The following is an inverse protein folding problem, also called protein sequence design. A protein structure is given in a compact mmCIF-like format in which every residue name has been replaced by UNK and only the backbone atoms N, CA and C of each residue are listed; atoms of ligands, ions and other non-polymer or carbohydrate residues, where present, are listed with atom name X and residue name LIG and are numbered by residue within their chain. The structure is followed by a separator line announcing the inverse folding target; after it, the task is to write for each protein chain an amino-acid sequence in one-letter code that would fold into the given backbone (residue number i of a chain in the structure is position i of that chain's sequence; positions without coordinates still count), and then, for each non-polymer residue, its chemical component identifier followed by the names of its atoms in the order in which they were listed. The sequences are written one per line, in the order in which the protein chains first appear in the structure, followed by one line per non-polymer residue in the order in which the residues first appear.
data_IF_492611662207
#
_entry.id   IF_492611662207
#
_cell.length_a   1.000
_cell.length_b   1.000
_cell.length_c   1.000
_cell.angle_alpha   90.00
_cell.angle_beta   90.00
_cell.angle_gamma   90.00
#
_symmetry.space_group_name_H-M   'P 1'
#
loop_
_entity.id
_entity.type
_entity.pdbx_description
1 polymer ?
#
# COMPACT_ATOMS: atom_id res chain seq x y z
N UNK A 1 -22.37 1.97 8.90
CA UNK A 1 -23.03 1.34 9.81
C UNK A 1 -21.92 -0.03 10.36
N UNK A 2 -21.71 0.22 11.45
CA UNK A 2 -20.31 -0.88 11.93
C UNK A 2 -20.76 -2.15 11.68
N UNK A 3 -19.76 -3.05 11.38
CA UNK A 3 -19.61 -4.16 11.47
C UNK A 3 -20.07 -4.75 12.53
N UNK A 4 -20.97 -5.26 12.79
CA UNK A 4 -20.47 -6.39 14.84
C UNK A 4 -20.84 -7.22 14.03
N UNK A 5 -19.89 -8.39 14.57
CA UNK A 5 -19.92 -9.82 14.22
C UNK A 5 -19.44 -10.40 15.84
N UNK A 6 -20.61 -10.82 15.90
CA UNK A 6 -20.55 -12.10 17.42
C UNK A 6 -20.08 -13.20 16.99
N UNK A 7 -20.02 -14.00 16.35
CA UNK A 7 -19.02 -14.89 15.52
C UNK A 7 -18.79 -15.14 13.65
N UNK A 8 -17.32 -14.62 14.07
CA UNK A 8 -16.81 -14.61 12.53
C UNK A 8 -16.64 -16.05 11.64
N UNK A 9 -16.53 -17.21 12.54
CA UNK A 9 -16.89 -17.72 11.79
C UNK A 9 -17.91 -18.59 10.93
N UNK A 10 -19.33 -18.46 12.08
CA UNK A 10 -20.65 -18.39 11.32
C UNK A 10 -20.73 -17.35 9.99
N UNK A 11 -20.57 -15.83 9.91
CA UNK A 11 -20.59 -14.93 9.14
C UNK A 11 -19.43 -15.44 7.91
N UNK A 12 -18.11 -15.97 8.12
CA UNK A 12 -17.05 -16.74 6.84
C UNK A 12 -18.54 -17.62 6.18
N UNK A 13 -18.91 -18.80 7.07
CA UNK A 13 -19.82 -19.74 6.18
C UNK A 13 -20.94 -19.13 5.63
N UNK A 14 -22.04 -18.29 5.95
CA UNK A 14 -22.94 -17.76 5.47
C UNK A 14 -22.02 -16.62 4.46
N UNK A 15 -21.08 -16.16 4.60
CA UNK A 15 -20.96 -15.09 3.26
C UNK A 15 -20.56 -16.31 1.83
N UNK A 16 -19.73 -17.34 2.28
CA UNK A 16 -19.02 -18.35 1.53
C UNK A 16 -20.48 -19.23 0.77
N UNK A 17 -21.75 -18.99 0.98
CA UNK A 17 -22.67 -19.58 0.75
C UNK A 17 -23.61 -18.73 -0.06
N UNK A 18 -23.38 -17.61 0.26
CA UNK A 18 -24.08 -16.20 -0.79
C UNK A 18 -23.46 -16.44 -2.06
N UNK A 19 -21.92 -15.70 -1.64
CA UNK A 19 -21.37 -15.51 -2.78
C UNK A 19 -20.85 -16.59 -3.82
N UNK A 20 -21.04 -17.82 -3.59
CA UNK A 20 -20.98 -18.70 -4.36
C UNK A 20 -22.57 -18.67 -5.31
N UNK A 21 -23.77 -18.45 -5.10
CA UNK A 21 -24.64 -18.45 -5.54
C UNK A 21 -24.28 -16.94 -6.75
N UNK A 22 -23.55 -16.75 -6.62
CA UNK A 22 -23.32 -15.64 -7.96
C UNK A 22 -22.21 -15.65 -8.73
N UNK A 23 -21.54 -17.25 -8.57
CA UNK A 23 -20.44 -17.70 -8.70
C UNK A 23 -20.94 -19.42 -9.10
N UNK A 24 -21.47 -19.46 -9.99
CA UNK A 24 -22.01 -20.94 -11.05
C UNK A 24 -21.07 -21.24 -11.14
N UNK A 25 -20.07 -21.03 -11.93
CA UNK A 25 -19.04 -21.70 -12.32
C UNK A 25 -17.28 -21.05 -11.72
N UNK A 26 -17.64 -21.15 -10.02
CA UNK A 26 -16.35 -20.76 -9.08
C UNK A 26 -14.96 -21.40 -9.83
N UNK A 27 -15.11 -22.72 -10.53
CA UNK A 27 -13.87 -23.47 -10.89
C UNK A 27 -13.25 -23.04 -11.88
N UNK A 28 -13.80 -22.29 -12.67
CA UNK A 28 -13.95 -22.51 -14.43
C UNK A 28 -13.10 -20.89 -14.33
N UNK A 29 -14.19 -20.26 -13.78
CA UNK A 29 -13.56 -18.71 -13.27
C UNK A 29 -12.36 -18.59 -12.26
N UNK A 30 -12.24 -19.43 -11.29
CA UNK A 30 -10.56 -19.06 -10.74
C UNK A 30 -9.60 -19.95 -11.61
N UNK A 31 -9.90 -20.69 -12.44
CA UNK A 31 -9.11 -21.36 -13.23
C UNK A 31 -8.51 -20.40 -14.44
N UNK A 32 -9.29 -19.51 -14.87
CA UNK A 32 -8.90 -18.42 -15.78
C UNK A 32 -8.14 -16.94 -15.09
N UNK A 33 -8.05 -17.01 -14.20
CA UNK A 33 -7.83 -15.77 -13.40
C UNK A 33 -6.54 -16.81 -12.96
N UNK A 34 -6.31 -17.69 -12.14
CA UNK A 34 -4.82 -18.68 -12.12
C UNK A 34 -4.41 -18.44 -13.40
N UNK A 35 -4.41 -18.49 -14.35
CA UNK A 35 -3.65 -18.20 -15.74
C UNK A 35 -3.18 -17.18 -16.20
N UNK A 36 -4.23 -16.23 -16.22
CA UNK A 36 -3.50 -14.83 -16.03
C UNK A 36 -3.00 -14.58 -15.42
N UNK A 37 -2.75 -14.72 -13.72
CA UNK A 37 -2.11 -14.49 -12.99
C UNK A 37 -0.31 -15.51 -13.33
N UNK A 38 -0.64 -16.27 -13.82
CA UNK A 38 0.15 -17.26 -13.92
C UNK A 38 1.18 -16.37 -15.54
N UNK A 39 0.74 -16.47 -16.51
CA UNK A 39 1.62 -15.06 -17.34
C UNK A 39 1.72 -13.93 -17.35
N UNK A 40 1.44 -13.18 -16.03
CA UNK A 40 1.94 -12.04 -15.44
C UNK A 40 3.65 -12.13 -14.72
N UNK A 41 3.06 -13.45 -14.10
CA UNK A 41 4.39 -14.06 -13.03
C UNK A 41 5.43 -14.43 -14.44
N UNK A 42 5.01 -15.12 -15.00
CA UNK A 42 5.77 -15.34 -16.37
C UNK A 42 6.71 -13.86 -17.23
N UNK A 43 5.78 -13.36 -17.05
CA UNK A 43 6.30 -12.04 -17.55
C UNK A 43 7.64 -11.47 -16.81
N UNK A 44 7.35 -11.22 -15.24
CA UNK A 44 7.88 -10.51 -14.23
C UNK A 44 9.60 -11.66 -14.46
N UNK A 45 9.05 -12.91 -14.27
CA UNK A 45 10.80 -13.93 -14.29
C UNK A 45 11.61 -13.63 -15.66
N UNK A 46 10.78 -13.52 -16.84
CA UNK A 46 11.63 -13.06 -18.16
C UNK A 46 12.70 -11.61 -17.58
N UNK A 47 11.70 -10.61 -17.02
CA UNK A 47 12.13 -9.09 -17.24
C UNK A 47 13.37 -9.39 -15.40
N UNK A 48 13.11 -9.91 -14.86
CA UNK A 48 14.52 -10.25 -13.62
C UNK A 48 15.43 -11.18 -14.30
N UNK A 49 14.95 -11.99 -15.17
CA UNK A 49 15.92 -13.11 -16.01
C UNK A 49 16.80 -12.03 -17.15
N UNK A 50 16.32 -11.18 -17.53
CA UNK A 50 16.78 -10.44 -18.44
C UNK A 50 17.82 -9.42 -17.92
N UNK A 51 17.74 -9.01 -16.29
CA UNK A 51 18.04 -7.56 -16.00
C UNK A 51 17.47 -6.54 -16.03
N UNK A 52 16.17 -6.20 -16.45
CA UNK A 52 15.60 -5.74 -16.95
C UNK A 52 14.70 -5.40 -15.43
N UNK A 53 13.84 -3.72 -15.54
CA UNK A 53 13.43 -2.79 -14.00
C UNK A 53 12.01 -3.58 -14.25
N UNK A 54 11.43 -4.58 -13.00
CA UNK A 54 10.54 -4.98 -13.12
C UNK A 54 9.18 -3.94 -12.45
N UNK A 55 9.83 -2.82 -11.84
CA UNK A 55 8.73 -1.76 -11.02
C UNK A 55 9.37 -0.71 -11.85
N UNK A 56 8.42 0.22 -12.89
CA UNK A 56 8.03 1.11 -13.23
C UNK A 56 9.13 2.71 -12.76
N UNK A 57 10.03 3.32 -13.08
CA UNK A 57 10.60 4.43 -12.24
C UNK A 57 10.71 5.33 -13.44
N UNK A 58 10.15 6.42 -12.50
CA UNK A 58 10.20 7.85 -13.22
C UNK A 58 10.82 8.70 -12.49
N UNK A 59 10.98 10.27 -13.06
CA UNK A 59 11.75 11.46 -12.15
C UNK A 59 10.59 12.38 -12.10
N UNK A 60 10.75 12.73 -10.74
CA UNK A 60 9.86 13.85 -10.13
C UNK A 60 9.77 15.30 -10.85
N UNK A 61 11.28 15.33 -12.08
CA UNK A 61 11.09 16.44 -12.85
C UNK A 61 10.29 15.96 -13.62
N UNK A 62 9.89 15.11 -14.55
CA UNK A 62 8.64 14.59 -15.10
C UNK A 62 7.32 14.89 -14.63
N UNK A 63 7.02 14.30 -13.04
CA UNK A 63 6.15 14.94 -12.81
C UNK A 63 5.77 16.71 -12.74
N UNK A 64 6.70 16.85 -12.68
CA UNK A 64 6.63 18.37 -12.24
C UNK A 64 6.12 19.26 -13.83
N UNK A 65 6.84 18.49 -14.75
CA UNK A 65 6.93 19.15 -15.98
C UNK A 65 5.54 18.46 -17.30
N UNK A 66 4.52 17.14 -16.10
CA UNK A 66 4.01 16.76 -16.94
C UNK A 66 4.35 16.33 -17.93
N UNK A 67 5.44 15.79 -18.12
CA UNK A 67 5.98 14.95 -19.18
C UNK A 67 6.03 13.23 -19.24
N UNK A 68 4.95 12.47 -18.72
CA UNK A 68 4.98 11.43 -18.91
C UNK A 68 3.69 10.18 -19.50
N UNK A 69 4.73 10.02 -20.75
CA UNK A 69 3.89 9.16 -21.82
C UNK A 69 3.29 8.32 -20.82
N UNK A 70 1.54 7.97 -21.77
CA UNK A 70 0.48 7.27 -21.01
C UNK A 70 0.98 5.34 -21.27
N UNK A 71 2.09 5.38 -21.84
CA UNK A 71 2.68 3.66 -21.88
C UNK A 71 3.24 3.70 -20.12
N UNK A 72 3.98 4.77 -19.84
CA UNK A 72 4.49 4.78 -18.33
C UNK A 72 3.56 4.76 -17.63
N UNK A 73 2.67 5.55 -17.98
CA UNK A 73 1.35 5.63 -17.09
C UNK A 73 0.49 3.95 -17.06
N UNK A 74 -0.22 3.95 -17.81
CA UNK A 74 -0.28 1.67 -18.26
C UNK A 74 0.37 0.61 -17.51
N UNK A 75 1.63 0.77 -17.76
CA UNK A 75 2.37 -0.11 -17.04
C UNK A 75 2.64 0.64 -15.41
N UNK A 76 2.50 1.66 -15.04
CA UNK A 76 2.55 1.84 -13.32
C UNK A 76 1.04 1.21 -12.79
N UNK A 77 -0.07 1.29 -13.59
CA UNK A 77 -1.30 1.21 -13.12
C UNK A 77 -1.39 -0.69 -13.25
N UNK A 78 -0.77 -1.38 -14.34
CA UNK A 78 -0.52 -2.72 -14.68
C UNK A 78 0.43 -3.13 -13.55
N UNK A 79 1.42 -2.86 -13.10
CA UNK A 79 2.27 -3.25 -12.08
C UNK A 79 1.50 -3.07 -10.69
N UNK A 80 0.98 -1.74 -10.47
CA UNK A 80 0.30 -1.24 -9.27
C UNK A 80 1.47 -0.34 -8.26
N UNK A 81 2.67 -0.02 -8.90
CA UNK A 81 3.77 0.22 -7.95
C UNK A 81 4.45 1.10 -8.83
N UNK A 82 5.35 1.76 -8.37
CA UNK A 82 6.43 2.82 -9.23
C UNK A 82 7.41 3.66 -8.09
N UNK A 83 8.84 3.97 -8.56
CA UNK A 83 9.28 4.05 -8.05
C UNK A 83 9.66 5.99 -8.93
N UNK A 84 9.33 6.98 -7.56
CA UNK A 84 9.84 8.37 -8.05
C UNK A 84 11.19 8.54 -7.59
N UNK A 85 11.61 8.90 -8.87
CA UNK A 85 13.46 9.30 -8.00
C UNK A 85 13.06 10.76 -8.39
N UNK A 86 14.02 11.15 -7.47
CA UNK A 86 14.88 12.57 -6.86
C UNK A 86 13.21 13.57 -6.29
N UNK A 87 12.38 12.99 -5.82
CA UNK A 87 11.41 13.72 -5.02
C UNK A 87 11.86 14.35 -3.93
N UNK A 88 13.09 14.64 -3.56
CA UNK A 88 13.98 15.35 -2.42
C UNK A 88 15.49 14.95 -3.14
N UNK A 89 15.96 16.19 -3.12
CA UNK A 89 17.65 15.83 -3.18
C UNK A 89 18.09 14.70 -2.08
N UNK A 90 19.18 14.74 -2.21
CA UNK A 90 20.11 13.39 -1.44
C UNK A 90 21.04 14.47 -0.09
N UNK A 91 20.97 15.70 -0.59
CA UNK A 91 21.99 16.34 0.20
C UNK A 91 20.19 16.94 1.73
N UNK A 92 19.56 17.86 0.92
CA UNK A 92 18.25 17.10 2.15
C UNK A 92 17.70 16.00 3.15
N UNK A 93 18.01 14.42 1.94
CA UNK A 93 17.92 13.61 2.88
C UNK A 93 18.48 13.50 3.99
N UNK A 94 20.16 13.59 3.56
CA UNK A 94 21.36 13.24 4.66
C UNK A 94 20.82 14.39 5.81
N UNK A 95 20.55 15.43 5.55
CA UNK A 95 20.56 16.08 6.70
C UNK A 95 18.99 15.67 7.35
N UNK A 96 18.19 15.47 6.52
CA UNK A 96 16.26 14.93 7.83
C UNK A 96 17.56 13.72 7.85
N UNK A 97 17.84 12.87 7.98
CA UNK A 97 18.80 11.70 8.54
C UNK A 97 19.36 11.77 9.73
N UNK A 98 20.27 12.90 9.53
CA UNK A 98 21.02 13.31 10.52
C UNK A 98 20.18 13.83 11.65
N UNK A 99 19.30 14.53 11.33
CA UNK A 99 18.53 15.00 12.59
C UNK A 99 17.78 14.38 13.01
N UNK A 100 17.14 13.59 12.09
CA UNK A 100 16.44 12.21 12.79
C UNK A 100 17.43 10.87 13.86
N UNK A 101 18.52 11.32 13.67
CA UNK A 101 19.32 10.60 14.42
C UNK A 101 19.78 11.06 15.79
N UNK A 102 19.87 12.35 15.15
CA UNK A 102 20.17 13.22 16.99
C UNK A 102 18.43 13.06 17.73
N UNK A 103 17.57 13.52 16.96
CA UNK A 103 16.75 13.27 17.66
C UNK A 103 16.49 12.12 18.42
N UNK A 104 16.62 10.92 17.80
CA UNK A 104 16.47 9.43 18.87
C UNK A 104 17.72 9.88 19.61
N UNK A 105 18.80 10.11 19.67
CA UNK A 105 19.41 9.71 20.43
C UNK A 105 19.67 10.58 21.60
N UNK A 106 19.27 11.99 21.26
CA UNK A 106 19.36 13.18 22.33
C UNK A 106 17.93 12.95 23.66
N UNK A 107 17.05 12.29 22.95
CA UNK A 107 15.99 12.32 23.87
C UNK A 107 16.09 10.57 24.47
N UNK A 108 17.28 9.98 24.39
CA UNK A 108 17.68 8.82 24.85
C UNK A 108 16.66 7.42 24.22
N UNK A 109 16.22 7.69 23.03
CA UNK A 109 14.77 6.64 23.05
C UNK A 109 15.14 4.97 22.87
N UNK A 110 16.48 4.97 22.53
CA UNK A 110 17.00 3.40 22.88
C UNK A 110 16.82 2.85 24.37
N UNK A 111 17.22 3.58 25.39
CA UNK A 111 17.28 2.74 26.85
C UNK A 111 15.29 3.22 27.00
N UNK A 112 14.92 4.03 26.60
CA UNK A 112 13.27 4.01 26.85
C UNK A 112 12.46 2.65 26.53
N UNK A 113 13.23 2.50 24.93
CA UNK A 113 12.34 1.11 24.21
C UNK A 113 12.67 -0.41 25.12
N UNK A 114 13.82 -0.29 25.84
CA UNK A 114 14.30 -1.76 26.53
C UNK A 114 13.65 -1.93 27.40
N UNK A 115 12.91 -1.00 28.32
CA UNK A 115 11.81 -0.67 29.50
C UNK A 115 10.42 -1.02 29.05
N UNK A 116 10.03 -0.73 27.69
CA UNK A 116 8.48 -0.91 26.83
C UNK A 116 8.93 -2.35 25.74
N UNK A 117 9.75 -2.88 25.53
CA UNK A 117 9.92 -4.26 24.72
C UNK A 117 8.25 -5.18 24.74
N UNK A 118 7.51 -4.92 26.11
CA UNK A 118 6.62 -5.92 26.04
C UNK A 118 5.35 -5.05 25.42
N UNK A 119 5.20 -3.87 25.21
CA UNK A 119 3.99 -3.39 24.73
C UNK A 119 4.06 -3.37 23.09
N UNK A 120 4.83 -3.76 22.23
CA UNK A 120 5.03 -3.95 21.14
C UNK A 120 5.07 -5.53 20.67
N UNK A 121 4.02 -6.15 20.41
CA UNK A 121 4.16 -7.23 20.54
C UNK A 121 4.09 -8.29 19.08
N UNK A 122 4.05 -7.13 18.05
CA UNK A 122 3.58 -7.94 16.55
C UNK A 122 4.99 -7.92 15.68
N UNK A 123 6.16 -7.31 16.65
CA UNK A 123 7.40 -7.45 15.71
C UNK A 123 8.34 -8.27 17.01
N UNK A 124 7.20 -8.64 17.85
CA UNK A 124 8.29 -9.63 19.01
C UNK A 124 9.23 -10.92 18.37
N UNK A 125 9.53 -11.21 17.20
CA UNK A 125 10.35 -12.18 16.68
C UNK A 125 11.15 -11.55 15.78
N UNK A 126 11.55 -9.98 16.21
CA UNK A 126 13.15 -9.73 15.71
C UNK A 126 13.54 -9.72 16.68
N UNK A 127 14.79 -10.37 16.72
CA UNK A 127 16.16 -10.56 17.30
C UNK A 127 17.08 -9.66 17.73
N UNK A 128 17.06 -8.72 17.17
CA UNK A 128 17.98 -7.48 17.75
C UNK A 128 17.98 -6.66 18.53
N UNK A 129 18.69 -6.20 19.81
CA UNK A 129 18.35 -5.67 20.49
C UNK A 129 18.18 -4.24 20.44
N UNK A 130 18.22 -3.44 18.98
CA UNK A 130 17.49 -2.60 18.62
C UNK A 130 16.19 -2.39 18.14
N UNK A 131 15.62 -1.53 18.20
CA UNK A 131 13.80 -1.97 17.56
C UNK A 131 14.72 -1.58 15.91
N UNK A 132 14.31 -2.23 14.84
CA UNK A 132 14.01 -1.69 13.80
C UNK A 132 13.00 -0.82 13.46
N UNK A 133 11.56 -0.94 13.91
CA UNK A 133 10.75 0.06 13.35
C UNK A 133 10.45 1.11 14.91
N UNK A 134 10.49 2.10 14.94
CA UNK A 134 10.52 2.97 16.01
C UNK A 134 9.22 3.63 15.71
N UNK A 135 8.54 4.07 17.12
CA UNK A 135 6.90 4.27 17.28
C UNK A 135 7.49 6.11 17.40
N UNK A 136 8.13 6.75 16.70
CA UNK A 136 8.23 8.20 16.38
C UNK A 136 7.43 8.90 15.41
N UNK A 137 6.63 9.72 15.74
CA UNK A 137 5.55 10.22 14.35
C UNK A 137 6.00 11.78 14.13
N UNK A 138 6.51 12.50 15.13
CA UNK A 138 6.43 13.73 15.15
C UNK A 138 7.80 14.71 15.17
N UNK A 139 8.47 13.88 14.67
CA UNK A 139 10.29 14.33 14.39
C UNK A 139 10.32 15.64 13.34
N UNK A 140 10.81 16.44 13.29
CA UNK A 140 11.22 17.27 12.58
C UNK A 140 10.99 16.95 11.22
N UNK A 141 12.20 16.16 10.42
CA UNK A 141 12.36 15.82 9.31
C UNK A 141 10.68 14.90 8.68
N UNK A 142 10.30 14.28 9.90
CA UNK A 142 8.65 13.61 8.97
C UNK A 142 7.60 14.93 8.91
N UNK A 143 7.69 15.57 10.01
CA UNK A 143 6.57 16.60 9.55
C UNK A 143 7.20 17.42 8.05
N UNK A 144 8.38 17.80 7.92
CA UNK A 144 8.77 18.82 6.81
C UNK A 144 8.70 17.78 5.43
N UNK A 145 9.08 16.73 6.16
CA UNK A 145 8.82 15.69 4.66
C UNK A 145 7.36 15.46 4.14
N UNK A 146 6.43 15.28 5.18
CA UNK A 146 4.86 15.25 4.72
C UNK A 146 4.36 16.47 4.02
N UNK A 147 4.53 17.58 4.91
CA UNK A 147 4.40 18.77 4.54
C UNK A 147 4.53 19.46 2.72
N UNK A 148 6.28 19.25 2.41
CA UNK A 148 6.62 19.55 1.19
C UNK A 148 5.96 19.82 0.25
N UNK A 149 6.36 20.57 -0.42
CA UNK A 149 5.14 20.68 -1.78
C UNK A 149 5.71 19.63 -2.93
N UNK A 150 7.43 19.09 -2.80
CA UNK A 150 7.11 18.11 -4.03
C UNK A 150 6.90 16.77 -3.23
N UNK A 151 6.75 16.34 -2.32
CA UNK A 151 5.81 15.57 -2.03
C UNK A 151 4.03 15.66 -2.29
N UNK A 152 3.75 16.57 -1.72
CA UNK A 152 2.22 17.09 -2.12
C UNK A 152 2.03 16.74 -3.55
N UNK A 153 2.99 17.50 -4.40
CA UNK A 153 2.37 17.07 -6.22
C UNK A 153 2.89 15.58 -6.38
N UNK A 154 3.81 15.19 -5.90
CA UNK A 154 3.77 13.56 -6.20
C UNK A 154 2.99 12.66 -5.75
N UNK A 155 2.11 13.07 -4.60
CA UNK A 155 1.03 12.47 -4.03
C UNK A 155 -0.20 12.74 -4.50
N UNK A 156 -0.77 14.01 -4.90
CA UNK A 156 -1.88 14.38 -6.29
C UNK A 156 -1.45 13.55 -7.64
N UNK A 157 -0.13 13.37 -7.97
CA UNK A 157 -0.17 12.79 -9.56
C UNK A 157 -0.51 11.34 -9.17
N UNK A 158 -0.18 10.48 -8.09
CA UNK A 158 -0.27 9.30 -7.72
C UNK A 158 -2.09 9.40 -7.52
N UNK A 159 -2.76 10.04 -7.21
CA UNK A 159 -4.04 9.93 -6.49
C UNK A 159 -4.59 10.25 -8.11
N UNK A 160 -4.15 10.93 -8.90
CA UNK A 160 -5.10 11.14 -10.10
C UNK A 160 -4.94 10.18 -11.46
N UNK A 161 -4.29 9.27 -11.01
CA UNK A 161 -4.41 7.70 -11.68
C UNK A 161 -5.60 7.11 -10.85
N UNK A 162 -6.21 7.32 -10.18
CA UNK A 162 -7.30 6.70 -9.99
C UNK A 162 -8.44 7.03 -10.80
N UNK A 163 -9.57 6.50 -10.70
CA UNK A 163 -10.70 6.86 -11.36
C UNK A 163 -11.89 7.36 -9.93
N UNK A 164 -11.38 8.47 -9.67
CA UNK A 164 -12.12 9.36 -8.34
C UNK A 164 -13.50 9.82 -8.78
N UNK A 165 -13.87 9.71 -10.06
CA UNK A 165 -15.68 10.44 -10.31
C UNK A 165 -15.88 9.33 -11.13
N UNK A 166 -16.82 8.92 -10.97
CA UNK A 166 -18.00 8.22 -11.98
C UNK A 166 -19.36 8.44 -11.39
N UNK A 167 -20.11 8.83 -12.70
CA UNK A 167 -21.44 8.87 -13.40
C UNK A 167 -21.71 10.02 -12.30
N UNK A 168 -21.22 11.49 -11.98
CA UNK A 168 -21.41 12.38 -11.14
C UNK A 168 -21.07 12.43 -9.66
N UNK A 169 -20.80 10.86 -9.05
CA UNK A 169 -20.28 11.08 -7.70
C UNK A 169 -18.71 11.34 -7.86
N UNK A 170 -18.28 12.14 -6.85
CA UNK A 170 -16.59 12.13 -7.14
C UNK A 170 -16.76 11.56 -5.38
N UNK A 171 -15.20 10.83 -5.46
CA UNK A 171 -15.32 9.95 -4.30
C UNK A 171 -14.36 10.24 -3.14
N UNK A 172 -13.22 11.16 -3.71
CA UNK A 172 -12.35 11.51 -3.32
C UNK A 172 -11.61 12.73 -3.86
N UNK A 173 -11.07 14.07 -3.27
CA UNK A 173 -10.28 15.12 -3.97
C UNK A 173 -9.08 14.66 -4.27
N UNK A 174 -8.59 14.69 -5.91
CA UNK A 174 -7.31 13.76 -5.68
C UNK A 174 -5.95 14.53 -5.48
N UNK A 175 -6.30 15.99 -5.35
CA UNK A 175 -5.38 17.10 -4.70
C UNK A 175 -5.04 17.78 -3.93
N UNK A 176 -6.09 16.82 -2.98
CA UNK A 176 -6.33 17.26 -1.35
C UNK A 176 -6.16 15.86 -0.61
N UNK A 177 -5.02 15.86 0.00
CA UNK A 177 -4.40 14.96 0.74
C UNK A 177 -4.48 15.15 2.23
N UNK A 178 -5.01 14.13 3.19
CA UNK A 178 -4.67 14.07 4.53
C UNK A 178 -3.15 13.79 4.87
N UNK A 179 -2.79 14.22 6.09
CA UNK A 179 -1.62 13.75 6.50
C UNK A 179 -1.72 12.45 7.22
N UNK A 180 -1.45 11.27 7.23
CA UNK A 180 -0.98 10.19 8.07
C UNK A 180 0.34 10.11 8.46
N UNK A 181 0.22 10.09 9.48
CA UNK A 181 1.31 10.53 10.78
C UNK A 181 1.81 8.53 10.97
N UNK A 182 2.68 8.28 10.03
CA UNK A 182 3.31 6.86 10.43
C UNK A 182 5.15 7.06 11.52
N UNK A 183 5.38 6.03 11.15
CA UNK A 183 6.68 5.14 12.20
C UNK A 183 7.18 5.61 11.41
N UNK A 184 8.68 5.32 11.72
CA UNK A 184 9.68 5.36 10.73
C UNK A 184 10.61 3.87 10.79
N UNK A 185 11.42 3.40 9.90
CA UNK A 185 12.02 2.22 9.84
C UNK A 185 13.69 2.43 10.06
N UNK A 186 14.70 1.89 10.46
CA UNK A 186 16.05 1.71 10.53
C UNK A 186 16.73 0.66 10.57
N UNK A 187 17.45 0.70 9.97
CA UNK A 187 18.28 -0.81 9.45
C UNK A 187 19.63 -0.46 9.72
N UNK A 188 20.20 -1.21 10.57
CA UNK A 188 21.93 -1.54 10.12
C UNK A 188 21.81 -2.75 9.37
N UNK A 189 23.50 -2.46 8.96
CA UNK A 189 23.53 -3.32 8.23
C UNK A 189 24.18 -4.55 8.78
N UNK A 190 23.82 -5.74 8.06
CA UNK A 190 23.44 -7.29 8.78
C UNK A 190 22.68 -7.61 9.82
N UNK A 191 21.60 -6.79 9.52
CA UNK A 191 19.71 -6.72 9.56
C UNK A 191 19.46 -8.17 8.65
N UNK A 192 19.29 -9.28 9.75
CA UNK A 192 18.37 -10.34 8.50
C UNK A 192 17.64 -10.72 8.93
N UNK A 193 16.55 -10.14 9.61
CA UNK A 193 15.29 -10.29 10.33
C UNK A 193 14.37 -9.72 9.29
N UNK A 194 13.80 -10.47 7.89
CA UNK A 194 12.82 -9.96 7.30
C UNK A 194 11.44 -9.91 8.27
N UNK A 195 11.12 -8.66 8.88
CA UNK A 195 10.06 -8.68 9.32
C UNK A 195 8.64 -9.47 9.39
N UNK A 196 8.31 -9.34 8.00
CA UNK A 196 7.05 -9.95 7.66
C UNK A 196 6.99 -10.41 6.62
N UNK A 197 6.16 -11.67 6.10
CA UNK A 197 5.94 -12.48 5.14
C UNK A 197 4.90 -11.34 4.75
N UNK A 198 4.85 -11.98 2.95
CA UNK A 198 4.41 -11.07 2.07
C UNK A 198 2.81 -11.10 2.33
N UNK A 199 2.22 -9.86 2.63
CA UNK A 199 0.56 -9.80 2.63
C UNK A 199 0.53 -8.66 2.29
N UNK A 200 -1.33 -8.24 2.64
CA UNK A 200 -1.82 -7.38 2.10
C UNK A 200 -2.44 -6.27 3.03
N UNK A 201 -1.97 -4.89 3.57
CA UNK A 201 -2.56 -4.15 4.35
C UNK A 201 -4.05 -3.74 3.75
N UNK A 202 -4.82 -2.87 5.30
CA UNK A 202 -6.33 -2.01 4.65
C UNK A 202 -7.61 -3.15 4.56
N UNK A 203 -7.36 -3.60 5.69
CA UNK A 203 -8.17 -5.15 5.86
C UNK A 203 -7.79 -6.57 5.59
N UNK A 204 -8.42 -7.56 6.20
CA UNK A 204 -8.47 -9.32 6.12
C UNK A 204 -9.45 -10.06 5.34
N UNK A 205 -9.96 -10.72 6.57
CA UNK A 205 -11.28 -10.81 6.29
C UNK A 205 -12.56 -10.00 5.65
N UNK A 206 -12.46 -8.52 6.52
CA UNK A 206 -13.55 -7.80 5.86
C UNK A 206 -13.37 -7.80 4.33
N UNK A 207 -12.52 -8.11 3.70
CA UNK A 207 -12.51 -8.01 2.13
C UNK A 207 -13.43 -9.15 1.49
N UNK A 208 -14.00 -10.53 2.35
CA UNK A 208 -15.29 -10.86 1.92
C UNK A 208 -16.44 -10.48 2.47
N UNK A 209 -16.38 -10.33 3.96
CA UNK A 209 -17.43 -10.26 4.79
C UNK A 209 -17.84 -8.66 5.32
N UNK A 210 -17.44 -7.69 4.93
CA UNK A 210 -18.02 -6.64 4.54
C UNK A 210 -18.72 -6.22 3.57
N UNK A 211 -19.58 -5.58 3.34
CA UNK A 211 -20.56 -4.84 2.33
C UNK A 211 -20.09 -4.04 1.41
N UNK A 212 -19.14 -3.31 1.77
CA UNK A 212 -18.33 -2.06 1.37
C UNK A 212 -17.38 -2.71 0.25
N UNK A 213 -16.55 -3.82 0.97
CA UNK A 213 -15.57 -4.70 0.33
C UNK A 213 -16.21 -5.41 -0.86
N UNK A 214 -17.71 -5.97 -0.40
CA UNK A 214 -17.86 -6.49 -1.95
C UNK A 214 -18.61 -5.92 -2.80
N UNK A 215 -18.73 -4.63 -2.65
CA UNK A 215 -19.03 -3.34 -3.53
C UNK A 215 -17.73 -2.92 -4.61
N UNK A 216 -16.87 -2.62 -3.47
CA UNK A 216 -15.33 -2.69 -4.51
C UNK A 216 -15.40 -3.88 -5.51
N UNK A 217 -15.31 -5.38 -4.82
CA UNK A 217 -14.58 -6.60 -5.57
C UNK A 217 -16.11 -7.07 -6.18
N UNK A 218 -16.62 -6.26 -6.43
CA UNK A 218 -18.44 -6.62 -6.92
C UNK A 218 -18.40 -7.46 -8.59
N UNK A 219 -17.15 -7.25 -9.23
CA UNK A 219 -17.25 -7.71 -10.51
C UNK A 219 -16.47 -9.12 -10.29
N UNK A 220 -15.54 -9.37 -9.31
CA UNK A 220 -14.92 -10.66 -8.66
C UNK A 220 -15.58 -11.39 -8.73
N UNK A 221 -16.80 -10.94 -7.40
CA UNK A 221 -17.54 -11.53 -7.08
C UNK A 221 -19.22 -11.82 -7.47
N UNK A 222 -19.17 -11.30 -8.59
CA UNK A 222 -19.97 -12.04 -9.59
C UNK A 222 -19.44 -12.49 -11.13
N UNK A 223 -18.06 -13.09 -10.97
CA UNK A 223 -17.69 -13.42 -12.18
C UNK A 223 -17.36 -12.85 -13.28
N UNK A 224 -17.04 -11.72 -13.37
CA UNK A 224 -17.11 -10.79 -14.65
C UNK A 224 -15.57 -10.30 -14.01
N UNK A 225 -14.96 -11.26 -13.72
CA UNK A 225 -13.28 -10.27 -13.39
C UNK A 225 -12.66 -9.79 -14.03
N UNK A 226 -12.91 -9.97 -15.57
CA UNK A 226 -12.03 -9.05 -16.77
C UNK A 226 -12.73 -7.63 -16.55
N UNK A 227 -13.66 -7.18 -15.84
CA UNK A 227 -14.64 -5.95 -15.38
C UNK A 227 -13.51 -5.04 -14.13
N UNK A 228 -12.74 -5.91 -13.65
CA UNK A 228 -12.52 -5.34 -12.49
C UNK A 228 -11.17 -4.43 -12.52
N UNK A 229 -11.46 -3.13 -11.88
CA UNK A 229 -10.62 -2.20 -12.36
C UNK A 229 -9.78 -2.13 -10.67
N UNK A 230 -8.64 -2.17 -10.48
CA UNK A 230 -7.93 -2.05 -9.45
C UNK A 230 -7.76 -0.39 -8.78
N UNK A 231 -7.85 0.26 -9.87
CA UNK A 231 -8.11 1.65 -10.14
C UNK A 231 -9.52 2.71 -9.81
N UNK A 232 -10.53 1.38 -9.75
CA UNK A 232 -12.12 2.05 -9.35
C UNK A 232 -11.80 2.55 -8.03
N UNK A 233 -12.06 3.86 -7.90
CA UNK A 233 -12.49 4.23 -6.12
C UNK A 233 -13.33 4.26 -5.66
N UNK A 234 -15.02 3.90 -6.69
CA UNK A 234 -16.38 3.76 -6.13
C UNK A 234 -16.03 2.64 -4.80
N UNK A 235 -17.18 2.96 -3.64
CA UNK A 235 -16.80 2.09 -2.35
C UNK A 235 -15.97 1.92 -1.63
N UNK A 236 -14.94 2.16 -2.34
CA UNK A 236 -13.77 2.44 -1.06
C UNK A 236 -13.61 3.39 0.06
N UNK A 237 -14.36 4.21 0.43
CA UNK A 237 -14.58 5.31 1.35
C UNK A 237 -15.57 4.53 2.12
N UNK A 238 -16.48 3.74 1.69
CA UNK A 238 -17.71 3.38 2.14
C UNK A 238 -17.54 1.58 3.15
N UNK A 239 -16.35 1.20 2.35
CA UNK A 239 -15.97 0.08 3.85
C UNK A 239 -15.81 0.52 5.28
N UNK A 240 -16.59 -0.59 6.19
CA UNK A 240 -16.76 -0.07 7.63
C UNK A 240 -15.87 -0.48 8.58
#
# INVERSE_FOLDING_TARGET
MDLIIDNIEEEIVKTKKQLKKNLPDLKGIFKEVENYIAEEVSIIQTLVNEEKAVIPEISYEDIDEEDIDMETIDLIKKRGCVVIRNVFSKSLIDEWNEDLVKYITENGYYEQCQDKAHLDQYFSSLQSSKPQVFGIYWSQPQVKARQDKSMAKAKAWLNNLWLYEKNGNTVFDPDKECTYADRIRRREPGDNTFGLSPHADAGSVERWIDDGYQKVYRNIFNGNWHDYDPFDASYRTEIS
#
